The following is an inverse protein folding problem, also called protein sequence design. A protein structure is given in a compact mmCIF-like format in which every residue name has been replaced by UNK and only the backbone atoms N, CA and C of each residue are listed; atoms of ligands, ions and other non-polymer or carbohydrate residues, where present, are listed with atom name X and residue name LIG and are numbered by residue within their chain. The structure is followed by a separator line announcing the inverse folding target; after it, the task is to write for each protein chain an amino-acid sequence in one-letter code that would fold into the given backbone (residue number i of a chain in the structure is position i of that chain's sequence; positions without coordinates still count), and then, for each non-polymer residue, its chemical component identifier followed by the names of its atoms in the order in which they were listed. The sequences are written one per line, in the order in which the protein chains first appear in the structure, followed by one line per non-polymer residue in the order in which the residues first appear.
data_IF_205375422549
#
_entry.id   IF_205375422549
#
_cell.length_a   1.000
_cell.length_b   1.000
_cell.length_c   1.000
_cell.angle_alpha   90.00
_cell.angle_beta   90.00
_cell.angle_gamma   90.00
#
_symmetry.space_group_name_H-M   'P 1'
#
loop_
_entity.id
_entity.type
_entity.pdbx_description
1 polymer ?
#
# COMPACT_ATOMS: atom_id res chain seq x y z
N UNK A 1 56.08 -0.44 -39.44
CA UNK A 1 54.29 -0.30 -40.68
C UNK A 1 53.64 -0.62 -39.41
N UNK A 2 51.90 0.14 -39.20
CA UNK A 2 51.39 -0.37 -38.79
C UNK A 2 51.43 1.07 -37.49
N UNK A 3 49.79 1.56 -38.00
CA UNK A 3 49.77 3.00 -37.42
C UNK A 3 48.86 3.02 -36.36
N UNK A 4 49.09 3.72 -35.84
CA UNK A 4 47.95 4.36 -34.06
C UNK A 4 46.30 4.99 -34.88
N UNK A 5 45.73 4.66 -34.11
CA UNK A 5 44.20 4.93 -34.33
C UNK A 5 43.81 5.13 -32.90
N UNK A 6 43.78 6.73 -33.09
CA UNK A 6 43.22 7.15 -32.30
C UNK A 6 41.14 7.69 -32.13
N UNK A 7 40.53 7.81 -31.64
CA UNK A 7 39.36 7.67 -32.44
C UNK A 7 38.67 9.24 -31.70
N UNK A 8 38.51 9.85 -32.80
CA UNK A 8 38.23 11.58 -32.13
C UNK A 8 36.34 11.66 -32.10
N UNK A 9 35.73 12.33 -30.91
CA UNK A 9 34.75 12.46 -30.91
C UNK A 9 34.27 13.79 -32.38
N UNK A 10 32.78 13.46 -33.00
CA UNK A 10 32.46 14.34 -33.70
C UNK A 10 30.97 15.16 -33.43
N UNK A 11 30.68 16.22 -33.11
CA UNK A 11 29.54 17.06 -32.49
C UNK A 11 28.69 17.02 -34.40
N UNK A 12 27.53 17.45 -34.51
CA UNK A 12 27.06 17.78 -35.27
C UNK A 12 26.04 18.52 -34.22
N UNK A 13 25.59 19.82 -35.45
CA UNK A 13 24.79 20.86 -34.46
C UNK A 13 23.42 20.78 -35.11
N UNK A 14 22.47 20.98 -34.25
CA UNK A 14 21.33 21.02 -34.34
C UNK A 14 20.78 22.47 -35.26
N UNK A 15 20.02 21.91 -36.05
CA UNK A 15 18.91 23.11 -36.88
C UNK A 15 17.23 23.24 -36.32
N UNK A 16 16.54 24.10 -36.24
CA UNK A 16 15.57 24.38 -36.17
C UNK A 16 14.43 24.48 -37.33
N UNK A 17 13.71 23.50 -37.47
CA UNK A 17 12.38 24.08 -38.33
C UNK A 17 11.14 24.22 -37.60
N UNK A 18 10.67 25.04 -37.41
CA UNK A 18 9.07 25.43 -37.32
C UNK A 18 8.00 24.51 -37.76
N UNK A 19 7.55 24.13 -36.89
CA UNK A 19 6.15 23.30 -36.92
C UNK A 19 5.06 23.85 -36.10
N UNK A 20 4.36 24.96 -37.04
CA UNK A 20 3.39 25.24 -35.88
C UNK A 20 3.02 23.85 -35.51
N UNK A 21 1.80 23.85 -34.16
CA UNK A 21 0.94 22.88 -33.28
C UNK A 21 -0.24 22.79 -34.47
N UNK A 22 -0.43 21.58 -35.11
CA UNK A 22 -1.65 21.18 -35.39
C UNK A 22 -2.44 20.74 -33.94
N UNK A 23 -3.32 21.64 -34.04
CA UNK A 23 -4.12 21.30 -32.78
C UNK A 23 -5.04 20.56 -33.41
N UNK A 24 -4.96 19.11 -33.25
CA UNK A 24 -6.14 18.19 -33.56
C UNK A 24 -7.41 18.53 -32.53
N UNK A 25 -8.43 19.21 -33.30
CA UNK A 25 -9.38 19.08 -32.58
C UNK A 25 -10.07 17.45 -32.82
N UNK A 26 -9.94 16.82 -31.59
CA UNK A 26 -10.68 15.71 -31.51
C UNK A 26 -12.18 15.77 -31.77
N UNK A 27 -12.82 15.17 -32.41
CA UNK A 27 -14.14 15.42 -32.30
C UNK A 27 -14.65 14.47 -31.31
N UNK A 28 -15.59 15.28 -30.21
CA UNK A 28 -16.22 14.73 -29.48
C UNK A 28 -17.60 13.81 -29.63
N UNK A 29 -17.37 12.80 -29.74
CA UNK A 29 -18.04 11.68 -30.04
C UNK A 29 -18.34 11.74 -28.33
N UNK A 30 -19.86 11.53 -27.99
CA UNK A 30 -20.02 11.58 -26.90
C UNK A 30 -20.04 10.38 -26.03
N UNK A 31 -18.46 10.22 -25.08
CA UNK A 31 -18.24 9.37 -24.17
C UNK A 31 -19.22 9.39 -23.03
N UNK A 32 -20.32 8.37 -23.13
CA UNK A 32 -20.89 8.21 -21.97
C UNK A 32 -19.99 7.95 -20.59
N UNK A 33 -19.48 8.74 -19.87
CA UNK A 33 -18.84 8.59 -18.17
C UNK A 33 -19.33 6.94 -17.79
N UNK A 34 -17.75 6.31 -17.88
CA UNK A 34 -17.89 5.01 -17.15
C UNK A 34 -18.19 5.47 -15.51
N UNK A 35 -19.43 4.33 -14.84
CA UNK A 35 -19.65 4.36 -13.87
C UNK A 35 -18.56 4.61 -12.33
N UNK A 36 -17.20 4.30 -12.54
CA UNK A 36 -16.35 4.76 -11.97
C UNK A 36 -15.85 6.54 -12.16
N UNK A 37 -16.19 7.23 -13.16
CA UNK A 37 -16.44 8.85 -13.72
C UNK A 37 -17.60 9.20 -13.26
N UNK A 38 -18.35 8.70 -13.00
CA UNK A 38 -19.18 8.88 -12.48
C UNK A 38 -19.24 9.18 -10.81
N UNK A 39 -18.64 8.03 -10.49
CA UNK A 39 -18.80 8.31 -8.63
C UNK A 39 -17.29 8.96 -8.48
N UNK A 40 -16.40 9.35 -8.94
CA UNK A 40 -15.81 10.68 -9.02
C UNK A 40 -16.66 12.07 -8.65
N UNK A 41 -17.29 11.82 -9.84
CA UNK A 41 -17.91 13.36 -9.91
C UNK A 41 -18.88 13.67 -8.80
N UNK A 42 -18.94 12.45 -7.67
CA UNK A 42 -19.71 12.45 -6.65
C UNK A 42 -19.01 13.09 -5.99
N UNK A 43 -17.44 13.56 -5.76
CA UNK A 43 -16.36 13.86 -4.58
C UNK A 43 -16.02 14.93 -5.16
N UNK A 44 -15.72 16.24 -3.87
CA UNK A 44 -15.03 17.09 -4.19
C UNK A 44 -14.00 17.34 -5.07
N UNK A 45 -13.94 18.32 -5.92
CA UNK A 45 -12.60 18.55 -6.78
C UNK A 45 -11.11 18.95 -6.00
N UNK A 46 -10.67 18.54 -5.35
CA UNK A 46 -9.44 18.79 -4.48
C UNK A 46 -7.97 18.57 -4.76
N UNK A 47 -7.07 19.89 -4.23
CA UNK A 47 -5.83 19.33 -4.53
C UNK A 47 -5.01 18.76 -3.01
N UNK A 48 -3.86 18.53 -3.41
CA UNK A 48 -2.95 18.02 -2.35
C UNK A 48 -2.66 18.97 -1.69
N UNK A 49 -2.41 20.45 -2.31
CA UNK A 49 -2.10 21.53 -1.49
C UNK A 49 -3.11 21.87 -0.88
N UNK A 50 -4.65 22.12 -1.10
CA UNK A 50 -5.59 22.21 -0.39
C UNK A 50 -5.56 21.28 0.79
N UNK A 51 -5.70 20.04 0.81
CA UNK A 51 -5.51 19.35 2.12
C UNK A 51 -4.99 19.01 2.95
N UNK A 52 -3.42 19.07 2.16
CA UNK A 52 -2.44 19.07 3.35
C UNK A 52 -1.88 19.95 3.95
N UNK A 53 -1.84 20.59 5.39
CA UNK A 53 -1.02 21.56 5.64
C UNK A 53 -0.04 21.41 6.14
N UNK A 54 1.10 22.72 6.34
CA UNK A 54 2.19 22.66 6.40
C UNK A 54 3.31 21.41 7.49
N UNK A 55 3.82 20.70 6.45
CA UNK A 55 4.47 19.71 7.89
C UNK A 55 5.56 20.05 8.56
N UNK A 56 5.22 19.93 9.57
CA UNK A 56 6.24 20.51 10.73
C UNK A 56 7.36 18.86 11.23
N UNK A 57 8.71 19.09 11.08
CA UNK A 57 9.45 18.60 11.71
C UNK A 57 9.76 17.89 12.91
N UNK A 58 9.20 16.70 13.14
CA UNK A 58 9.82 16.37 14.49
C UNK A 58 11.04 15.19 14.72
N UNK A 59 11.17 14.48 15.82
CA UNK A 59 12.09 13.79 16.37
C UNK A 59 12.01 12.45 15.27
N UNK A 60 11.03 11.81 15.04
CA UNK A 60 10.83 11.28 14.61
C UNK A 60 11.46 11.28 12.68
N UNK A 61 10.44 12.27 12.20
CA UNK A 61 10.40 12.56 10.71
C UNK A 61 10.87 13.98 10.21
N UNK A 62 11.43 14.61 9.47
CA UNK A 62 11.42 15.45 8.54
C UNK A 62 11.60 15.56 6.89
N UNK A 63 11.84 16.39 5.97
CA UNK A 63 11.76 16.55 4.74
C UNK A 63 12.84 15.53 3.85
N UNK A 64 14.06 15.23 4.78
CA UNK A 64 15.01 14.68 4.32
C UNK A 64 14.79 12.84 3.98
N UNK A 65 13.84 12.66 4.87
CA UNK A 65 13.54 11.33 4.87
C UNK A 65 12.75 11.34 3.69
N UNK A 66 13.26 9.60 2.94
CA UNK A 66 12.24 9.51 1.74
C UNK A 66 11.27 9.24 1.77
N UNK A 67 9.57 8.86 1.05
CA UNK A 67 8.37 8.89 1.33
C UNK A 67 7.95 7.46 2.01
N UNK A 68 8.97 6.83 1.60
CA UNK A 68 8.65 5.14 2.11
C UNK A 68 8.78 5.09 3.72
N UNK A 69 9.97 5.66 4.19
CA UNK A 69 10.43 5.90 5.52
C UNK A 69 9.01 7.00 6.67
N UNK A 70 9.07 8.05 5.74
CA UNK A 70 7.55 8.73 6.11
C UNK A 70 6.62 7.96 6.20
N UNK A 71 5.86 7.38 5.29
CA UNK A 71 4.92 5.91 5.22
C UNK A 71 5.03 5.54 6.72
N UNK A 72 6.37 4.49 6.69
CA UNK A 72 6.12 3.40 7.53
C UNK A 72 6.23 3.81 8.98
N UNK A 73 7.08 5.00 9.03
CA UNK A 73 6.86 5.71 10.31
C UNK A 73 5.78 6.11 10.95
N UNK A 74 4.94 6.53 9.70
CA UNK A 74 4.05 7.44 10.34
C UNK A 74 2.85 6.53 10.29
N UNK A 75 3.07 5.76 9.88
CA UNK A 75 1.85 3.74 10.28
C UNK A 75 2.20 3.31 11.79
N UNK A 76 3.48 3.41 12.08
CA UNK A 76 3.68 2.62 13.19
C UNK A 76 3.68 3.57 14.35
N UNK A 77 4.17 4.93 14.44
CA UNK A 77 3.25 6.02 15.36
C UNK A 77 1.89 6.16 15.65
N UNK A 78 1.13 5.74 14.39
CA UNK A 78 -0.82 5.90 14.44
C UNK A 78 -0.67 4.08 14.71
N UNK A 79 -0.29 3.53 15.06
CA UNK A 79 -0.64 2.23 15.54
C UNK A 79 0.04 2.51 17.25
N UNK A 80 1.33 3.28 17.39
CA UNK A 80 1.72 3.34 18.72
C UNK A 80 0.88 4.22 19.90
N UNK A 81 -0.05 5.14 19.30
CA UNK A 81 -0.98 6.23 19.94
C UNK A 81 -0.45 7.33 19.54
N UNK A 82 0.50 7.48 18.76
CA UNK A 82 1.34 8.93 18.70
C UNK A 82 0.66 9.89 17.27
N UNK A 83 -0.95 10.05 17.31
CA UNK A 83 -1.64 10.73 16.26
C UNK A 83 -0.64 11.97 15.96
N UNK A 84 0.07 12.78 16.56
CA UNK A 84 0.24 14.25 16.17
C UNK A 84 1.90 14.07 15.38
N UNK A 85 2.45 12.95 16.22
CA UNK A 85 3.53 12.35 15.57
C UNK A 85 3.53 12.11 13.96
N UNK A 86 2.18 10.84 13.94
CA UNK A 86 2.02 10.26 13.11
C UNK A 86 1.97 11.08 11.99
N UNK A 87 0.69 11.76 11.83
CA UNK A 87 0.20 13.05 11.32
C UNK A 87 1.23 13.40 10.83
N UNK A 88 2.10 14.26 11.44
CA UNK A 88 3.53 14.69 10.67
C UNK A 88 4.07 14.04 9.46
N UNK A 89 4.41 13.10 10.09
CA UNK A 89 5.18 12.01 8.95
C UNK A 89 4.15 11.73 7.66
N UNK A 90 2.60 11.24 8.12
CA UNK A 90 1.94 10.66 7.04
C UNK A 90 1.46 11.76 6.04
N UNK A 91 1.77 13.76 6.55
CA UNK A 91 1.10 14.29 5.48
C UNK A 91 2.88 14.58 4.56
N UNK A 92 4.17 14.37 5.17
CA UNK A 92 5.27 14.34 4.40
C UNK A 92 5.02 12.84 2.90
N UNK A 93 4.72 12.05 3.61
CA UNK A 93 4.49 10.94 2.82
C UNK A 93 3.25 11.01 2.07
N UNK A 94 2.38 11.36 1.80
CA UNK A 94 1.28 11.94 1.55
C UNK A 94 1.43 12.07 -0.25
N UNK A 95 2.25 13.25 -0.37
CA UNK A 95 2.55 13.43 -2.45
C UNK A 95 2.90 12.03 -3.18
N UNK A 96 3.21 10.80 -2.66
CA UNK A 96 3.61 9.75 -2.71
C UNK A 96 2.92 8.52 -2.78
N UNK A 97 2.64 8.76 -1.59
CA UNK A 97 1.70 7.40 -1.02
C UNK A 97 -0.08 7.76 -0.20
N UNK A 98 -1.00 7.63 -1.67
CA UNK A 98 -2.04 7.63 -1.24
C UNK A 98 -2.99 7.43 -0.20
N UNK A 99 -1.73 5.87 0.64
CA UNK A 99 -2.58 5.51 1.10
C UNK A 99 -2.62 6.07 2.63
N UNK A 100 -1.36 6.84 2.81
CA UNK A 100 -1.69 7.87 4.07
C UNK A 100 -2.51 8.93 4.48
N UNK A 101 -3.19 9.15 3.46
CA UNK A 101 -4.41 10.01 3.63
C UNK A 101 -5.69 8.97 4.17
N UNK A 102 -6.04 7.98 4.40
CA UNK A 102 -6.83 7.30 5.18
C UNK A 102 -6.40 6.98 6.37
N UNK A 103 -4.96 6.85 6.98
CA UNK A 103 -4.52 7.41 8.05
C UNK A 103 -4.89 8.83 8.80
N UNK A 104 -4.42 9.74 7.34
CA UNK A 104 -4.45 11.14 8.11
C UNK A 104 -6.56 11.50 8.49
N UNK A 105 -7.22 10.89 7.66
CA UNK A 105 -8.76 10.88 8.05
C UNK A 105 -8.91 10.39 9.24
N UNK A 106 -8.51 9.57 9.58
CA UNK A 106 -8.64 8.61 11.30
C UNK A 106 -8.13 9.79 11.68
N UNK A 107 -6.73 10.06 12.26
CA UNK A 107 -6.12 11.16 13.21
C UNK A 107 -6.90 13.04 13.19
N UNK A 108 -7.73 12.83 12.01
CA UNK A 108 -8.45 14.03 11.84
C UNK A 108 -9.73 14.29 12.76
N UNK A 109 -10.45 13.15 12.34
CA UNK A 109 -11.70 12.71 12.99
C UNK A 109 -11.52 12.92 14.62
N UNK A 110 -10.16 12.77 14.92
CA UNK A 110 -9.72 12.61 16.72
C UNK A 110 -9.11 13.74 17.11
N UNK A 111 -9.41 15.00 16.38
CA UNK A 111 -8.44 16.13 16.32
C UNK A 111 -9.04 16.93 17.06
N UNK A 112 -9.24 16.78 18.71
CA UNK A 112 -9.92 17.45 19.77
C UNK A 112 -10.03 19.11 19.80
N UNK A 113 -8.57 19.63 19.01
CA UNK A 113 -8.55 21.10 18.89
C UNK A 113 -9.27 21.20 17.94
N UNK A 114 -10.02 20.71 17.34
CA UNK A 114 -11.34 21.43 15.81
C UNK A 114 -12.23 20.86 16.73
N UNK A 115 -13.52 21.81 16.17
CA UNK A 115 -15.27 21.11 15.80
C UNK A 115 -14.94 19.90 14.96
N UNK A 116 -16.47 19.81 15.72
CA UNK A 116 -17.19 18.59 14.92
C UNK A 116 -16.48 18.72 13.00
N UNK A 117 -17.79 19.67 13.22
CA UNK A 117 -17.45 20.59 11.59
C UNK A 117 -16.01 20.46 10.40
N UNK A 118 -15.35 20.78 11.01
CA UNK A 118 -13.44 21.24 11.03
C UNK A 118 -13.45 19.66 10.66
N UNK A 119 -13.26 19.19 11.83
CA UNK A 119 -12.87 17.21 11.71
C UNK A 119 -13.44 16.67 10.66
N UNK A 120 -14.71 16.41 10.57
CA UNK A 120 -15.66 16.04 9.65
C UNK A 120 -14.89 16.36 8.22
N UNK A 121 -15.10 17.59 7.81
CA UNK A 121 -14.59 18.50 6.50
C UNK A 121 -13.03 17.44 5.97
N UNK A 122 -11.93 17.57 7.04
CA UNK A 122 -10.77 17.06 7.19
C UNK A 122 -10.93 15.65 6.32
N UNK A 123 -11.24 15.08 7.31
CA UNK A 123 -11.52 13.66 7.12
C UNK A 123 -11.89 13.28 5.79
N UNK A 124 -13.09 13.74 5.55
CA UNK A 124 -13.99 13.67 4.10
C UNK A 124 -13.04 13.76 3.00
N UNK A 125 -12.25 15.27 3.04
CA UNK A 125 -11.16 15.54 1.93
C UNK A 125 -9.99 14.32 1.80
N UNK A 126 -9.59 14.29 3.00
CA UNK A 126 -8.38 13.63 2.85
C UNK A 126 -9.33 11.66 2.36
N UNK A 127 -10.24 10.96 2.88
CA UNK A 127 -10.62 10.02 1.84
C UNK A 127 -11.34 10.22 0.69
N UNK A 128 -11.98 11.45 0.17
CA UNK A 128 -11.95 11.30 -0.94
C UNK A 128 -11.13 11.80 -2.03
N UNK A 129 -10.37 12.39 -1.56
CA UNK A 129 -8.95 12.52 -2.74
C UNK A 129 -8.05 10.73 -2.67
N UNK A 130 -7.72 10.37 -1.65
CA UNK A 130 -7.65 8.44 -1.66
C UNK A 130 -8.44 8.07 -2.47
N UNK A 131 -9.82 7.70 -2.55
CA UNK A 131 -10.96 7.17 -3.04
C UNK A 131 -10.34 7.64 -4.70
N UNK A 132 -10.80 8.97 -5.06
CA UNK A 132 -10.32 9.58 -6.60
C UNK A 132 -9.11 9.03 -6.72
N UNK A 133 -7.69 8.62 -6.33
CA UNK A 133 -6.62 7.83 -6.87
C UNK A 133 -7.09 6.44 -6.58
N UNK A 134 -8.22 5.97 -6.19
CA UNK A 134 -8.52 4.36 -5.95
C UNK A 134 -7.95 3.28 -5.09
N UNK A 135 -7.43 4.03 -4.08
CA UNK A 135 -7.41 3.68 -3.07
C UNK A 135 -8.27 2.69 -2.42
N UNK A 136 -8.53 1.31 -1.95
CA UNK A 136 -9.45 0.97 -1.80
C UNK A 136 -9.88 0.71 -0.17
N UNK A 137 -9.47 1.31 0.87
CA UNK A 137 -9.84 1.17 1.77
C UNK A 137 -10.18 2.89 1.84
N UNK A 138 -9.69 3.86 0.89
CA UNK A 138 -11.12 5.22 0.97
C UNK A 138 -12.25 4.92 0.06
N UNK A 139 -11.94 4.43 -0.37
CA UNK A 139 -13.57 3.43 -0.80
C UNK A 139 -14.65 3.09 -0.41
N UNK A 140 -14.07 2.52 0.36
CA UNK A 140 -14.60 1.62 1.85
C UNK A 140 -15.29 2.55 2.76
N UNK A 141 -14.03 3.43 3.01
CA UNK A 141 -14.40 4.78 3.43
C UNK A 141 -15.49 5.77 3.24
N UNK A 142 -15.88 5.78 1.95
CA UNK A 142 -16.94 6.39 1.04
C UNK A 142 -18.21 6.03 1.66
N UNK A 143 -18.22 4.31 1.37
CA UNK A 143 -19.40 3.77 1.39
C UNK A 143 -20.02 4.09 2.73
N UNK A 144 -18.70 3.96 3.77
CA UNK A 144 -19.29 4.02 5.35
C UNK A 144 -20.01 5.85 5.21
N UNK A 145 -19.23 6.31 4.92
CA UNK A 145 -19.44 7.89 4.55
C UNK A 145 -20.94 8.42 4.24
N UNK A 146 -21.25 7.58 2.89
CA UNK A 146 -22.83 7.92 2.26
C UNK A 146 -23.30 6.91 2.85
N UNK A 147 -23.37 5.61 3.29
CA UNK A 147 -24.67 4.36 4.02
C UNK A 147 -25.15 5.44 4.99
N UNK A 148 -24.07 6.24 6.33
CA UNK A 148 -24.40 6.53 7.38
C UNK A 148 -24.66 7.63 7.51
N UNK A 149 -24.28 8.58 6.83
CA UNK A 149 -24.05 10.29 6.68
C UNK A 149 -22.86 10.27 7.93
N UNK A 150 -21.95 9.97 7.61
CA UNK A 150 -20.64 10.57 8.49
C UNK A 150 -19.62 11.19 7.90
N UNK A 151 -19.02 11.87 8.22
CA UNK A 151 -18.50 12.66 8.36
C UNK A 151 -18.96 14.16 7.50
N UNK A 152 -20.00 15.15 8.38
CA UNK A 152 -20.85 15.68 7.76
C UNK A 152 -22.11 15.30 6.29
N UNK A 153 -21.70 13.81 5.96
CA UNK A 153 -22.65 13.56 4.45
C UNK A 153 -23.96 13.37 4.80
N UNK A 154 -24.84 13.40 3.56
CA UNK A 154 -26.48 13.59 4.06
C UNK A 154 -26.33 11.78 3.64
N UNK A 155 -26.56 10.79 4.58
CA UNK A 155 -27.02 9.38 4.10
C UNK A 155 -27.79 9.54 2.63
N UNK A 156 -26.98 8.21 1.95
CA UNK A 156 -27.30 8.16 0.69
C UNK A 156 -27.01 6.50 0.58
N UNK A 157 -27.59 5.69 0.60
CA UNK A 157 -27.53 3.87 0.64
C UNK A 157 -27.07 3.52 -0.69
N UNK A 158 -27.82 4.24 -1.63
CA UNK A 158 -27.42 3.95 -3.17
C UNK A 158 -26.05 3.80 -3.46
N UNK A 159 -25.76 5.34 -3.37
CA UNK A 159 -24.39 5.91 -3.57
C UNK A 159 -23.26 5.08 -2.99
N UNK A 160 -23.86 4.68 -1.12
CA UNK A 160 -22.91 4.69 -0.58
C UNK A 160 -22.69 2.66 -0.83
N UNK A 161 -23.54 1.84 -1.37
CA UNK A 161 -23.31 0.68 -2.56
C UNK A 161 -22.42 0.68 -3.60
N UNK A 162 -22.45 1.58 -4.27
CA UNK A 162 -21.77 1.95 -5.59
C UNK A 162 -20.32 2.14 -5.32
N UNK A 163 -20.15 2.67 -4.42
CA UNK A 163 -18.75 2.73 -3.65
C UNK A 163 -18.29 1.84 -3.04
N UNK A 164 -19.03 0.91 -2.41
CA UNK A 164 -18.66 -0.34 -1.68
C UNK A 164 -18.29 -1.25 -3.01
N UNK A 165 -19.10 -1.74 -4.03
CA UNK A 165 -18.77 -2.22 -5.18
C UNK A 165 -17.49 -2.09 -5.75
N UNK A 166 -17.62 -0.49 -5.84
CA UNK A 166 -15.83 -0.43 -6.67
C UNK A 166 -14.41 -0.91 -5.64
N UNK A 167 -14.75 -0.34 -3.94
CA UNK A 167 -14.08 -0.90 -3.40
C UNK A 167 -13.41 -2.50 -3.02
N UNK A 168 -14.53 -3.14 -3.44
CA UNK A 168 -14.22 -4.43 -3.51
C UNK A 168 -13.47 -5.05 -4.53
N UNK A 169 -13.78 -4.30 -5.79
CA UNK A 169 -13.03 -4.27 -7.20
C UNK A 169 -11.82 -4.18 -7.13
N UNK A 170 -11.78 -3.32 -5.94
CA UNK A 170 -10.15 -2.64 -6.30
C UNK A 170 -9.22 -3.68 -4.99
N UNK A 171 -10.04 -4.70 -4.24
CA UNK A 171 -9.38 -5.79 -3.73
C UNK A 171 -9.70 -5.51 -1.83
N UNK A 172 -10.69 -4.79 -1.54
CA UNK A 172 -10.58 -4.47 -0.20
C UNK A 172 -11.53 -5.76 0.01
N UNK A 173 -10.68 -6.50 0.95
CA UNK A 173 -11.36 -7.38 1.92
C UNK A 173 -12.54 -7.33 2.51
N UNK A 174 -12.57 -5.97 3.56
CA UNK A 174 -13.39 -5.75 4.15
C UNK A 174 -14.98 -5.51 3.20
N UNK A 175 -14.80 -5.12 2.31
CA UNK A 175 -16.25 -4.04 1.10
C UNK A 175 -16.41 -6.02 0.52
N UNK A 176 -15.63 -6.69 0.24
CA UNK A 176 -16.22 -7.84 0.01
C UNK A 176 -16.75 -8.49 0.94
N UNK A 177 -16.13 -8.63 1.95
CA UNK A 177 -17.00 -9.59 2.83
C UNK A 177 -18.59 -9.06 3.30
N UNK A 178 -18.33 -7.18 2.84
CA UNK A 178 -19.40 -6.72 2.99
C UNK A 178 -20.47 -7.15 2.22
N UNK A 179 -19.63 -6.84 1.07
CA UNK A 179 -21.17 -7.58 -0.27
C UNK A 179 -21.69 -9.03 0.05
N UNK A 180 -20.45 -9.66 0.55
CA UNK A 180 -21.34 -11.08 0.35
C UNK A 180 -22.23 -11.49 1.77
N UNK A 181 -22.13 -10.54 2.74
CA UNK A 181 -23.07 -10.73 4.22
C UNK A 181 -24.31 -9.60 3.39
N UNK A 182 -24.41 -8.52 2.68
CA UNK A 182 -25.38 -7.97 2.23
C UNK A 182 -26.29 -8.69 1.22
N UNK A 183 -25.61 -9.35 0.09
CA UNK A 183 -26.45 -9.71 -0.64
C UNK A 183 -26.98 -11.16 -0.11
N UNK A 184 -26.27 -12.24 0.84
CA UNK A 184 -26.77 -12.93 1.54
C UNK A 184 -27.99 -12.89 2.63
N UNK A 185 -27.96 -11.35 3.08
CA UNK A 185 -29.59 -11.27 4.13
C UNK A 185 -30.10 -10.49 3.20
N UNK A 186 -30.01 -10.60 1.82
CA UNK A 186 -30.86 -10.16 1.07
C UNK A 186 -31.23 -11.06 -0.11
N UNK A 187 -31.04 -12.14 0.21
CA UNK A 187 -31.66 -13.77 -0.40
C UNK A 187 -30.78 -14.27 -1.61
N UNK A 188 -30.06 -12.80 -2.03
CA UNK A 188 -29.65 -12.60 -3.31
C UNK A 188 -27.85 -13.96 -3.27
N UNK A 189 -28.05 -14.97 -3.06
CA UNK A 189 -27.24 -15.82 -2.78
C UNK A 189 -26.63 -16.18 -4.12
N UNK A 190 -26.80 -16.43 -5.23
CA UNK A 190 -26.01 -16.19 -6.66
C UNK A 190 -24.96 -15.00 -6.89
N UNK A 191 -25.02 -14.08 -6.11
CA UNK A 191 -24.25 -12.46 -6.16
C UNK A 191 -23.20 -12.80 -4.94
N UNK A 192 -23.98 -13.23 -3.55
CA UNK A 192 -23.05 -13.52 -2.49
C UNK A 192 -21.87 -14.29 -2.44
N UNK A 193 -22.43 -16.04 -3.49
CA UNK A 193 -21.27 -16.77 -3.96
C UNK A 193 -20.72 -15.97 -5.14
N UNK A 194 -21.08 -15.56 -5.89
CA UNK A 194 -19.22 -15.08 -6.57
C UNK A 194 -18.72 -13.81 -6.11
N UNK A 195 -18.96 -13.31 -4.90
CA UNK A 195 -17.91 -12.36 -4.34
C UNK A 195 -17.31 -13.66 -3.02
N UNK A 196 -18.16 -14.23 -2.45
CA UNK A 196 -17.24 -15.61 -1.49
C UNK A 196 -16.13 -16.05 -2.51
N UNK A 197 -16.48 -16.36 -3.84
CA UNK A 197 -15.30 -16.88 -4.38
C UNK A 197 -14.04 -15.99 -4.95
N UNK A 198 -14.34 -14.55 -5.20
CA UNK A 198 -13.37 -13.93 -5.29
C UNK A 198 -12.67 -13.69 -4.01
N UNK A 199 -13.39 -13.44 -2.74
CA UNK A 199 -12.39 -13.64 -1.87
C UNK A 199 -11.54 -14.72 -1.22
N UNK A 200 -11.85 -15.55 -1.83
CA UNK A 200 -11.30 -17.11 -1.37
C UNK A 200 -11.85 -17.64 -0.19
N UNK A 201 -13.03 -17.76 0.82
CA UNK A 201 -13.06 -18.25 1.63
C UNK A 201 -13.82 -19.05 1.42
N UNK A 202 -13.18 -20.52 1.56
CA UNK A 202 -13.72 -21.92 1.25
C UNK A 202 -15.01 -22.32 2.36
N UNK A 203 -14.72 -21.80 3.35
CA UNK A 203 -15.93 -21.91 4.54
C UNK A 203 -17.10 -20.84 4.13
N UNK A 204 -16.89 -19.52 3.60
CA UNK A 204 -18.49 -19.22 3.48
C UNK A 204 -18.91 -19.42 1.47
N UNK A 205 -18.02 -19.94 0.76
CA UNK A 205 -18.73 -20.65 -0.38
C UNK A 205 -19.38 -22.19 0.08
N UNK A 206 -18.75 -22.71 0.47
CA UNK A 206 -18.94 -24.16 1.97
C UNK A 206 -20.70 -23.83 2.15
N UNK A 207 -20.60 -22.83 2.59
CA UNK A 207 -22.00 -22.67 3.65
C UNK A 207 -22.87 -21.84 2.61
N UNK A 208 -22.73 -21.09 1.93
CA UNK A 208 -23.34 -20.58 0.73
C UNK A 208 -23.81 -21.68 -0.18
N UNK A 209 -23.06 -22.46 -0.60
CA UNK A 209 -23.54 -23.77 -1.99
C UNK A 209 -24.57 -24.68 -1.00
N UNK A 210 -24.67 -25.21 0.21
CA UNK A 210 -25.50 -25.39 0.97
C UNK A 210 -26.64 -24.73 1.10
N UNK A 211 -26.88 -23.43 0.60
CA UNK A 211 -28.27 -22.82 0.79
C UNK A 211 -28.54 -22.87 -0.73
N UNK A 212 -28.04 -23.26 -1.86
CA UNK A 212 -28.25 -22.64 -2.94
C UNK A 212 -28.85 -24.00 -3.90
N UNK A 213 -29.86 -23.68 -4.73
CA UNK A 213 -30.61 -25.04 -5.88
C UNK A 213 -28.99 -24.34 -7.28
N UNK A 214 -29.02 -25.93 -8.19
CA UNK A 214 -28.49 -26.34 -8.87
C UNK A 214 -28.33 -24.91 -9.91
N UNK A 215 -29.31 -24.10 -10.57
CA UNK A 215 -29.15 -22.87 -11.37
C UNK A 215 -28.68 -21.89 -10.35
N UNK A 216 -28.95 -21.67 -9.09
CA UNK A 216 -28.00 -20.37 -8.33
C UNK A 216 -26.75 -20.70 -8.71
N UNK A 217 -26.59 -21.72 -8.01
CA UNK A 217 -25.37 -22.29 -8.56
C UNK A 217 -24.08 -22.03 -9.93
N UNK A 218 -24.93 -22.09 -10.75
CA UNK A 218 -24.47 -21.50 -12.38
C UNK A 218 -25.06 -20.12 -12.49
N UNK A 219 -25.74 -20.10 -11.79
CA UNK A 219 -25.40 -18.30 -11.89
C UNK A 219 -24.12 -17.46 -11.01
N UNK A 220 -24.25 -18.13 -9.63
CA UNK A 220 -23.00 -17.52 -8.90
C UNK A 220 -21.51 -17.62 -9.83
N UNK A 221 -21.58 -19.18 -10.32
CA UNK A 221 -20.02 -19.17 -11.07
C UNK A 221 -20.02 -18.07 -12.48
N UNK A 222 -21.76 -17.98 -13.10
CA UNK A 222 -21.38 -17.25 -14.29
C UNK A 222 -21.05 -15.57 -13.37
N UNK A 223 -21.41 -15.56 -12.24
CA UNK A 223 -21.43 -14.08 -11.82
C UNK A 223 -20.01 -13.78 -11.16
N UNK A 224 -19.04 -14.72 -10.58
CA UNK A 224 -17.52 -14.87 -10.74
C UNK A 224 -16.42 -15.01 -11.86
N UNK A 225 -17.35 -15.39 -13.04
CA UNK A 225 -16.38 -14.95 -13.99
C UNK A 225 -16.46 -13.52 -14.70
N UNK A 226 -18.06 -13.28 -14.33
CA UNK A 226 -17.78 -11.53 -14.82
C UNK A 226 -17.09 -10.78 -13.62
N UNK A 227 -17.08 -11.05 -12.40
CA UNK A 227 -16.46 -10.10 -11.95
C UNK A 227 -14.95 -10.15 -11.55
N UNK A 228 -14.76 -11.42 -12.14
CA UNK A 228 -12.98 -11.75 -12.68
C UNK A 228 -12.48 -10.64 -13.32
N UNK A 229 -13.26 -9.94 -14.67
CA UNK A 229 -13.25 -9.48 -15.44
C UNK A 229 -12.27 -8.22 -15.20
N UNK A 230 -13.16 -7.43 -14.04
CA UNK A 230 -13.16 -6.56 -13.07
C UNK A 230 -12.50 -6.00 -11.43
N UNK A 231 -12.28 -7.10 -11.17
CA UNK A 231 -11.72 -7.35 -9.69
C UNK A 231 -10.26 -7.17 -10.05
N UNK A 232 -9.68 -6.71 -9.34
CA UNK A 232 -8.04 -6.62 -9.14
C UNK A 232 -7.89 -7.63 -9.07
N UNK A 233 -6.97 -8.12 -9.45
CA UNK A 233 -5.87 -9.73 -9.19
C UNK A 233 -5.76 -9.49 -7.52
N UNK A 234 -5.81 -11.34 -6.88
CA UNK A 234 -5.17 -11.21 -6.05
C UNK A 234 -3.12 -11.53 -6.00
N UNK A 235 -2.79 -11.45 -6.77
CA UNK A 235 -1.43 -11.28 -7.29
C UNK A 235 -1.33 -9.72 -6.63
N UNK A 236 -1.71 -8.98 -7.69
CA UNK A 236 -1.83 -7.66 -7.92
C UNK A 236 -2.07 -7.26 -6.39
N UNK A 237 -2.96 -7.58 -6.01
CA UNK A 237 -3.62 -6.71 -4.27
C UNK A 237 -2.49 -7.32 -3.23
N UNK A 238 -1.92 -8.61 -3.38
CA UNK A 238 -0.56 -9.20 -2.40
C UNK A 238 0.62 -8.13 -2.94
N UNK A 239 0.87 -7.44 -4.16
CA UNK A 239 1.97 -6.68 -4.15
C UNK A 239 2.03 -5.50 -3.74
N UNK A 240 0.25 -5.08 -3.89
CA UNK A 240 0.66 -3.55 -3.25
C UNK A 240 0.90 -3.97 -1.32
N UNK A 241 0.21 -4.89 -1.22
CA UNK A 241 -0.13 -5.13 0.38
C UNK A 241 1.86 -5.46 1.14
N UNK A 242 2.54 -5.83 0.20
CA UNK A 242 4.26 -6.12 -0.26
C UNK A 242 4.54 -4.80 0.82
N UNK A 243 4.69 -3.96 -1.01
CA UNK A 243 4.97 -2.38 -0.81
C UNK A 243 4.37 -2.10 0.84
N UNK A 244 3.78 -1.69 0.97
CA UNK A 244 3.07 -1.11 2.17
C UNK A 244 4.08 -1.55 3.26
N UNK A 245 4.12 -3.06 3.29
CA UNK A 245 5.08 -3.88 4.17
C UNK A 245 6.05 -3.67 4.04
N UNK A 246 6.83 -3.21 3.10
CA UNK A 246 8.68 -2.83 2.69
C UNK A 246 8.66 -1.82 3.35
N UNK A 247 7.88 -0.84 3.11
CA UNK A 247 7.98 0.78 3.87
C UNK A 247 7.79 0.75 5.33
N UNK A 248 6.65 -0.33 6.22
CA UNK A 248 7.00 -0.38 7.56
C UNK A 248 7.68 -1.02 7.80
N UNK A 249 8.41 -2.22 7.42
CA UNK A 249 9.67 -3.19 7.53
C UNK A 249 10.67 -2.30 7.44
N UNK A 250 11.21 -1.45 6.60
CA UNK A 250 12.00 -0.82 6.51
C UNK A 250 12.15 0.86 7.51
N UNK A 251 10.91 1.20 7.73
CA UNK A 251 10.59 2.10 8.82
C UNK A 251 11.14 1.81 10.15
N UNK A 252 10.54 0.44 10.39
CA UNK A 252 11.06 0.21 12.33
C UNK A 252 12.25 0.00 11.94
N UNK A 253 12.79 -0.88 10.72
CA UNK A 253 14.48 -1.17 11.22
C UNK A 253 15.64 -0.20 10.66
N UNK A 254 15.05 1.21 10.24
CA UNK A 254 15.58 2.36 10.42
C UNK A 254 15.56 2.95 11.80
N UNK A 255 14.35 3.09 12.40
CA UNK A 255 14.08 4.12 14.06
C UNK A 255 14.89 3.20 14.55
N UNK A 256 15.19 1.98 15.13
CA UNK A 256 16.06 1.19 15.80
C UNK A 256 17.44 1.01 15.49
N UNK A 257 17.57 0.67 14.15
CA UNK A 257 18.92 0.47 13.21
C UNK A 257 19.49 1.31 12.23
N UNK A 258 19.79 2.41 12.65
CA UNK A 258 19.56 3.49 11.57
C UNK A 258 20.92 3.31 10.30
N UNK A 259 22.03 2.30 11.02
CA UNK A 259 22.71 2.04 10.52
C UNK A 259 22.97 1.07 9.39
N UNK A 260 21.52 0.67 9.25
CA UNK A 260 21.38 -0.40 8.57
C UNK A 260 21.24 -0.15 6.90
N UNK A 261 20.71 0.80 6.58
CA UNK A 261 20.06 1.29 5.04
C UNK A 261 21.63 2.50 5.02
N UNK A 262 22.71 2.60 6.14
CA UNK A 262 23.47 4.01 5.46
C UNK A 262 23.94 3.79 4.59
N UNK A 263 24.21 4.33 3.68
CA UNK A 263 25.04 4.90 1.83
C UNK A 263 23.81 3.97 1.28
N UNK A 264 22.95 3.41 1.42
CA UNK A 264 21.73 2.85 0.11
C UNK A 264 21.01 4.32 -0.24
N UNK A 265 20.74 3.99 -1.71
CA UNK A 265 19.63 5.13 -1.93
C UNK A 265 18.40 4.48 -1.67
N UNK A 266 17.14 4.82 -2.14
CA UNK A 266 16.01 4.84 -1.95
C UNK A 266 15.40 3.38 -2.90
N UNK A 267 15.70 3.35 -3.99
CA UNK A 267 15.89 2.14 -4.48
C UNK A 267 16.70 0.90 -4.02
N UNK A 268 18.22 1.33 -3.67
CA UNK A 268 18.80 0.17 -3.35
C UNK A 268 18.11 -0.46 -1.90
N UNK A 269 17.56 0.80 -0.99
CA UNK A 269 17.00 -0.11 0.34
C UNK A 269 16.03 -0.73 -0.15
N UNK A 270 14.84 -0.37 -1.68
CA UNK A 270 13.72 -0.97 -1.45
C UNK A 270 13.76 -2.37 -2.37
N UNK A 271 14.96 -2.37 -3.24
CA UNK A 271 15.33 -3.85 -3.64
C UNK A 271 16.15 -4.96 -2.40
N UNK A 272 16.73 -4.33 -1.53
CA UNK A 272 17.51 -5.06 -0.26
C UNK A 272 16.42 -5.82 0.36
N UNK A 273 15.27 -4.70 0.65
CA UNK A 273 13.94 -5.14 1.75
C UNK A 273 13.00 -6.04 0.46
N UNK A 274 12.53 -6.09 -0.71
CA UNK A 274 12.23 -6.97 -1.42
C UNK A 274 12.36 -8.12 -1.83
N UNK A 275 14.21 -8.03 -1.81
CA UNK A 275 15.01 -9.76 -1.57
C UNK A 275 14.87 -10.34 -0.23
N UNK A 276 14.57 -9.12 1.04
CA UNK A 276 14.70 -9.94 2.27
C UNK A 276 13.40 -10.61 2.57
N UNK A 277 12.02 -9.75 2.11
CA UNK A 277 11.27 -10.45 2.22
C UNK A 277 10.92 -11.63 1.78
N UNK A 278 11.43 -11.97 0.11
CA UNK A 278 11.35 -12.73 -0.70
C UNK A 278 11.97 -14.50 -0.26
N UNK A 279 13.47 -13.85 0.83
CA UNK A 279 14.27 -15.03 0.87
C UNK A 279 13.57 -15.64 2.30
N UNK A 280 13.47 -14.48 3.49
CA UNK A 280 12.71 -15.32 4.73
C UNK A 280 11.23 -16.07 4.29
N UNK A 281 10.36 -15.31 3.27
CA UNK A 281 9.16 -15.87 3.36
C UNK A 281 9.53 -17.33 2.81
N UNK A 282 10.09 -17.10 1.95
CA UNK A 282 10.68 -18.84 1.49
C UNK A 282 10.63 -20.11 2.06
N UNK A 283 11.38 -19.44 3.34
CA UNK A 283 11.67 -20.56 4.25
C UNK A 283 11.01 -20.74 5.84
N UNK A 284 10.55 -22.25 5.77
CA UNK A 284 9.57 -22.76 6.71
C UNK A 284 10.21 -22.26 8.26
N UNK A 285 11.76 -22.27 8.37
CA UNK A 285 12.22 -22.05 10.00
C UNK A 285 12.04 -20.39 9.96
N UNK A 286 11.48 -19.48 9.36
CA UNK A 286 11.35 -18.22 9.66
C UNK A 286 10.16 -18.20 9.33
N UNK A 287 9.37 -17.53 10.77
CA UNK A 287 8.01 -17.30 10.85
C UNK A 287 7.69 -15.95 11.54
N UNK A 288 8.48 -15.37 11.83
CA UNK A 288 8.14 -13.65 12.70
C UNK A 288 8.67 -12.61 11.80
N UNK A 289 8.15 -11.39 12.23
CA UNK A 289 8.87 -9.95 12.17
C UNK A 289 10.19 -10.08 12.39
N UNK A 290 10.60 -10.59 13.73
CA UNK A 290 11.69 -10.32 14.35
C UNK A 290 12.99 -10.49 13.25
N UNK A 291 12.87 -11.99 13.14
CA UNK A 291 13.64 -12.54 12.29
C UNK A 291 14.01 -12.00 10.91
N UNK A 292 12.82 -11.32 10.42
CA UNK A 292 12.77 -11.07 9.03
C UNK A 292 14.27 -9.68 9.32
N UNK A 293 13.66 -9.05 10.50
CA UNK A 293 14.68 -7.65 10.72
C UNK A 293 16.44 -8.21 11.13
N UNK A 294 16.33 -9.07 12.26
CA UNK A 294 17.15 -9.66 12.52
C UNK A 294 18.29 -9.82 10.98
N UNK A 295 17.70 -10.70 9.97
CA UNK A 295 17.98 -11.35 8.52
C UNK A 295 18.84 -9.78 8.09
N UNK A 296 17.88 -9.01 7.98
CA UNK A 296 18.34 -7.77 7.16
C UNK A 296 19.63 -7.30 7.91
N UNK A 297 19.26 -6.88 9.40
CA UNK A 297 20.38 -5.89 9.95
C UNK A 297 21.57 -7.03 10.15
N UNK A 298 21.98 -8.35 10.27
CA UNK A 298 22.92 -8.83 9.90
C UNK A 298 23.37 -9.35 8.59
N UNK A 299 22.91 -9.10 7.62
CA UNK A 299 22.86 -9.16 6.25
C UNK A 299 23.86 -8.08 5.87
N UNK A 300 23.54 -7.05 6.02
CA UNK A 300 24.08 -5.22 6.24
C UNK A 300 25.24 -5.21 6.73
N UNK A 301 25.45 -5.49 7.86
CA UNK A 301 26.44 -5.73 9.07
C UNK A 301 27.60 -6.77 7.86
N UNK A 302 27.45 -7.71 7.77
CA UNK A 302 28.34 -8.86 7.14
C UNK A 302 29.36 -7.96 5.81
N UNK A 303 27.90 -7.34 4.44
CA UNK A 303 28.08 -6.71 3.29
C UNK A 303 29.11 -5.54 3.71
N UNK A 304 28.63 -4.54 4.53
CA UNK A 304 29.63 -4.13 5.13
C UNK A 304 31.30 -4.67 5.60
N UNK A 305 30.90 -5.46 5.71
CA UNK A 305 32.62 -6.00 6.51
C UNK A 305 33.41 -6.67 5.15
N UNK A 306 32.77 -6.97 4.27
CA UNK A 306 33.30 -7.98 2.82
C UNK A 306 31.70 -8.16 1.91
N UNK A 307 32.21 -7.49 0.82
CA UNK A 307 30.98 -7.35 -0.27
C UNK A 307 30.83 -9.07 -0.73
N UNK A 308 29.26 -9.30 -1.27
CA UNK A 308 28.96 -10.36 -1.63
C UNK A 308 28.73 -11.75 -0.46
N UNK A 309 28.58 -11.31 0.78
CA UNK A 309 28.34 -12.44 1.67
C UNK A 309 27.15 -12.87 2.06
N UNK A 310 27.10 -13.98 1.78
CA UNK A 310 25.69 -14.82 2.01
C UNK A 310 25.58 -15.33 3.23
N UNK A 311 24.78 -14.83 4.65
CA UNK A 311 24.76 -14.78 5.63
C UNK A 311 24.29 -16.28 6.09
N UNK A 312 23.38 -16.64 5.12
CA UNK A 312 22.58 -18.10 5.34
C UNK A 312 23.48 -19.30 4.93
N UNK A 313 24.96 -18.90 4.41
CA UNK A 313 25.71 -20.12 4.09
C UNK A 313 26.38 -20.02 5.68
N UNK A 314 26.43 -19.58 6.48
CA UNK A 314 27.30 -19.77 8.00
C UNK A 314 25.82 -20.40 8.65
N UNK A 315 25.80 -22.08 8.77
CA UNK A 315 25.29 -22.16 10.16
C UNK A 315 24.69 -21.85 11.41
N UNK A 316 25.93 -21.32 11.99
CA UNK A 316 25.82 -20.19 13.23
C UNK A 316 24.57 -19.42 12.98
N UNK A 317 24.89 -18.60 12.01
CA UNK A 317 23.74 -17.28 11.63
C UNK A 317 22.27 -17.96 11.39
N UNK A 318 22.13 -18.91 10.72
CA UNK A 318 21.19 -19.68 10.85
C UNK A 318 20.38 -20.48 11.67
N UNK A 319 21.06 -20.57 12.53
CA UNK A 319 20.47 -21.30 14.09
C UNK A 319 20.46 -19.88 14.50
N UNK A 320 21.18 -18.84 14.83
CA UNK A 320 20.26 -17.68 15.03
C UNK A 320 19.48 -17.18 14.68
N UNK A 321 19.07 -17.27 13.71
CA UNK A 321 18.44 -16.30 12.91
C UNK A 321 16.70 -17.33 12.88
N UNK A 322 16.68 -18.79 13.35
CA UNK A 322 15.78 -19.85 13.27
C UNK A 322 15.14 -20.01 14.52
N UNK A 323 15.62 -19.25 15.48
CA UNK A 323 15.02 -19.19 17.15
C UNK A 323 14.14 -18.13 16.74
N UNK A 324 13.13 -18.60 17.21
CA UNK A 324 12.01 -17.34 17.20
C UNK A 324 11.39 -16.69 18.29
N UNK A 325 12.55 -17.01 19.56
CA UNK A 325 11.88 -16.27 21.04
C UNK A 325 13.53 -15.49 20.86
N UNK A 326 14.43 -15.51 20.10
CA UNK A 326 15.44 -14.17 20.40
C UNK A 326 15.23 -13.32 19.98
N UNK A 327 15.01 -12.28 20.39
CA UNK A 327 14.98 -10.58 20.48
C UNK A 327 15.76 -10.36 19.43
N UNK A 328 15.54 -9.06 18.32
CA UNK A 328 16.11 -8.94 17.56
C UNK A 328 17.92 -8.45 18.05
N UNK A 329 17.84 -7.60 18.99
CA UNK A 329 19.08 -7.28 19.62
C UNK A 329 20.01 -8.09 20.23
N UNK A 330 19.48 -9.05 20.51
CA UNK A 330 20.42 -10.37 21.20
C UNK A 330 21.34 -10.84 19.80
N UNK A 331 20.28 -11.80 19.08
CA UNK A 331 20.22 -11.94 17.50
C UNK A 331 21.64 -11.30 16.92
N UNK A 332 21.26 -9.85 16.62
CA UNK A 332 22.50 -9.23 15.83
C UNK A 332 23.65 -8.90 16.97
N UNK A 333 23.29 -8.81 18.26
CA UNK A 333 25.02 -8.81 18.97
C UNK A 333 25.37 -10.19 18.78
N UNK A 334 25.13 -11.08 18.93
CA UNK A 334 25.31 -12.40 18.67
C UNK A 334 26.42 -12.67 17.25
N UNK A 335 25.39 -12.53 16.35
CA UNK A 335 26.30 -12.53 15.35
C UNK A 335 27.10 -11.48 14.49
N UNK A 336 27.63 -10.34 15.50
CA UNK A 336 28.42 -9.27 15.58
C UNK A 336 29.86 -10.27 15.81
N UNK A 337 29.51 -11.27 16.86
CA UNK A 337 30.70 -11.80 17.15
C UNK A 337 31.04 -12.85 16.18
N UNK A 338 30.45 -13.45 15.55
CA UNK A 338 30.33 -14.42 14.53
C UNK A 338 30.80 -14.14 13.22
N UNK A 339 30.46 -12.74 13.12
CA UNK A 339 30.84 -12.32 11.63
C UNK A 339 32.27 -12.08 12.14
N UNK A 340 33.00 -11.36 13.17
CA UNK A 340 34.31 -10.92 13.37
C UNK A 340 35.37 -12.15 13.35
N UNK A 341 34.71 -13.64 13.14
CA UNK A 341 35.26 -14.58 13.14
C UNK A 341 35.65 -15.23 11.47
N UNK A 342 35.07 -14.26 10.44
CA UNK A 342 35.03 -14.45 9.54
C UNK A 342 36.63 -13.68 8.49
#
# INVERSE_FOLDING_TARGET
MLAVTQSSIREYPLKPQHLLPLVLATALIGCTPSPDEELNATLPQLSLKELLPPAVANEYCNPKLDSDLLYGIGYQLYNDDKPEQARSCLIMAAPTHDRALCYLASIAEQDTSKDSAERDREAFGYMAYSALKNDSCAEFGMFQNFTYGMRGQTPDSDLGLRWLERSARHGDADAQQTLVRLHSNKNNLPLAYAWARVLDDSAQIDALKQRMNPQQLSEGEQGFEQLGKHVTSKDAVRKQAREENIAVYSANIHMEYPETFKGLSVAERHALMEQAVATVSARPEFSTRGQLYAYVIITRQAQLKQAGVDVLQNPQIVELLSDKELEVADAVKKADVILGQL
#
